data_IF_022293585172
#
_entry.id   IF_022293585172
#
_cell.length_a   1.000
_cell.length_b   1.000
_cell.length_c   1.000
_cell.angle_alpha   90.00
_cell.angle_beta   90.00
_cell.angle_gamma   90.00
#
_symmetry.space_group_name_H-M   'P 1'
#
loop_
_entity.id
_entity.type
_entity.pdbx_description
1 polymer ?
#
# COMPACT_ATOMS: atom_id res chain seq x y z
N UNK A 1 10.70 7.05 -13.27
CA UNK A 1 10.97 8.75 -13.57
C UNK A 1 9.60 8.33 -14.95
N UNK A 2 9.76 7.03 -15.64
CA UNK A 2 9.55 7.10 -17.35
C UNK A 2 7.44 6.25 -16.73
N UNK A 3 7.17 5.91 -15.40
CA UNK A 3 5.50 5.35 -15.25
C UNK A 3 4.63 6.15 -15.21
N UNK A 4 5.04 7.39 -14.69
CA UNK A 4 4.22 7.92 -14.29
C UNK A 4 3.66 9.27 -15.46
N UNK A 5 4.47 9.59 -16.18
CA UNK A 5 4.26 10.07 -17.36
C UNK A 5 2.87 10.25 -18.12
N UNK A 6 2.05 8.76 -18.06
CA UNK A 6 1.09 8.47 -18.45
C UNK A 6 -0.05 8.63 -17.37
N UNK A 7 0.08 8.98 -16.33
CA UNK A 7 -0.67 9.12 -15.11
C UNK A 7 -1.96 10.49 -15.63
N UNK A 8 -1.26 11.71 -16.23
CA UNK A 8 -2.53 12.46 -16.93
C UNK A 8 -3.84 11.88 -17.60
N UNK A 9 -2.78 11.02 -18.70
CA UNK A 9 -3.77 10.30 -19.47
C UNK A 9 -4.65 9.27 -18.99
N UNK A 10 -4.08 8.47 -17.85
CA UNK A 10 -5.12 7.85 -17.30
C UNK A 10 -6.30 8.25 -16.41
N UNK A 11 -5.89 9.76 -15.28
CA UNK A 11 -6.83 10.07 -14.98
C UNK A 11 -8.10 10.79 -16.08
N UNK A 12 -7.49 11.12 -17.37
CA UNK A 12 -8.44 11.93 -18.31
C UNK A 12 -9.38 10.38 -18.97
N UNK A 13 -8.86 9.46 -19.21
CA UNK A 13 -9.66 8.24 -19.29
C UNK A 13 -10.12 7.69 -18.14
N UNK A 14 -10.32 7.59 -16.90
CA UNK A 14 -10.85 7.28 -16.23
C UNK A 14 -12.59 8.28 -15.92
N UNK A 15 -12.10 9.68 -15.89
CA UNK A 15 -12.83 10.85 -16.08
C UNK A 15 -13.72 10.55 -17.15
N UNK A 16 -13.51 9.96 -18.37
CA UNK A 16 -14.67 10.28 -19.51
C UNK A 16 -14.89 8.56 -19.87
N UNK A 17 -14.88 7.15 -19.15
CA UNK A 17 -14.75 5.88 -19.69
C UNK A 17 -16.26 5.54 -18.53
N UNK A 18 -16.76 4.57 -19.25
CA UNK A 18 -17.97 3.88 -18.97
C UNK A 18 -17.26 3.05 -17.31
N UNK A 19 -17.75 4.27 -16.12
CA UNK A 19 -16.85 3.72 -15.03
C UNK A 19 -17.27 2.07 -14.36
N UNK A 20 -18.59 1.76 -15.02
CA UNK A 20 -19.22 0.79 -14.33
C UNK A 20 -18.50 -0.73 -15.48
N UNK A 21 -18.33 -0.41 -16.41
CA UNK A 21 -17.91 -1.24 -17.13
C UNK A 21 -16.18 -1.74 -16.55
N UNK A 22 -15.40 -0.64 -15.94
CA UNK A 22 -13.91 -0.60 -15.59
C UNK A 22 -13.67 -1.00 -14.37
N UNK A 23 -14.94 -0.78 -13.10
CA UNK A 23 -15.28 -1.62 -12.26
C UNK A 23 -14.34 -3.15 -11.67
N UNK A 24 -14.89 -3.86 -12.50
CA UNK A 24 -14.63 -5.32 -13.03
C UNK A 24 -12.86 -5.19 -12.53
N UNK A 25 -12.36 -4.34 -13.89
CA UNK A 25 -11.13 -4.70 -14.51
C UNK A 25 -10.30 -4.26 -12.95
N UNK A 26 -10.71 -3.42 -12.32
CA UNK A 26 -10.09 -2.75 -11.12
C UNK A 26 -9.95 -3.81 -10.07
N UNK A 27 -11.38 -4.53 -9.49
CA UNK A 27 -11.44 -5.40 -8.74
C UNK A 27 -10.26 -6.76 -9.39
N UNK A 28 -10.38 -6.74 -10.16
CA UNK A 28 -9.37 -8.33 -11.28
C UNK A 28 -7.65 -7.73 -11.04
N UNK A 29 -7.42 -6.34 -11.12
CA UNK A 29 -6.65 -5.98 -10.63
C UNK A 29 -5.46 -5.95 -9.53
N UNK A 30 -6.42 -5.31 -8.36
CA UNK A 30 -6.14 -5.48 -7.39
C UNK A 30 -6.59 -7.18 -6.46
N UNK A 31 -7.20 -8.09 -6.97
CA UNK A 31 -6.97 -9.82 -6.43
C UNK A 31 -5.79 -10.13 -7.55
N UNK A 32 -4.99 -9.52 -8.67
CA UNK A 32 -3.77 -10.12 -8.71
C UNK A 32 -2.49 -9.94 -8.02
N UNK A 33 -2.86 -9.19 -6.91
CA UNK A 33 -1.98 -8.97 -5.65
C UNK A 33 -1.93 -10.04 -4.44
N UNK A 34 -2.78 -11.01 -4.71
CA UNK A 34 -3.35 -11.71 -3.66
C UNK A 34 -3.14 -13.46 -4.13
N UNK A 35 -2.36 -13.99 -4.99
CA UNK A 35 -2.61 -14.85 -5.66
C UNK A 35 -2.24 -15.87 -5.18
N UNK A 36 -1.21 -15.40 -4.13
CA UNK A 36 -0.56 -16.66 -3.04
C UNK A 36 -1.01 -17.16 -1.83
N UNK A 37 -1.86 -16.41 -1.31
CA UNK A 37 -2.75 -16.64 -0.18
C UNK A 37 -3.39 -17.66 -0.32
N UNK A 38 -4.29 -18.04 0.82
CA UNK A 38 -5.15 -19.43 0.94
C UNK A 38 -6.41 -18.76 -0.04
N UNK A 39 -7.36 -19.79 0.09
CA UNK A 39 -8.49 -19.98 -1.02
C UNK A 39 -9.54 -18.96 0.22
N UNK A 40 -9.64 -19.13 1.30
CA UNK A 40 -10.17 -18.53 2.11
C UNK A 40 -9.84 -16.91 2.52
N UNK A 41 -8.69 -16.92 2.41
CA UNK A 41 -8.20 -15.07 2.08
C UNK A 41 -8.88 -14.65 0.57
N UNK A 42 -8.76 -15.17 -0.29
CA UNK A 42 -8.66 -14.83 -1.70
C UNK A 42 -10.33 -14.40 -1.43
N UNK A 43 -11.11 -15.72 -1.21
CA UNK A 43 -12.56 -15.20 -1.31
C UNK A 43 -12.83 -13.80 -0.49
N UNK A 44 -12.45 -13.48 0.69
CA UNK A 44 -12.80 -12.73 1.84
C UNK A 44 -12.18 -11.13 0.65
N UNK A 45 -11.00 -11.31 0.62
CA UNK A 45 -10.53 -9.89 -0.34
C UNK A 45 -11.74 -9.89 -1.67
N UNK A 46 -11.67 -10.70 -2.16
CA UNK A 46 -13.11 -10.41 -3.10
C UNK A 46 -14.33 -10.02 -2.65
N UNK A 47 -14.80 -10.65 -1.70
CA UNK A 47 -16.16 -9.87 -1.63
C UNK A 47 -15.95 -8.47 -0.61
N UNK A 48 -14.67 -8.42 -0.11
CA UNK A 48 -14.24 -6.73 0.09
C UNK A 48 -14.00 -6.07 -0.88
N UNK A 49 -13.13 -6.26 -1.80
CA UNK A 49 -13.01 -5.56 -3.12
C UNK A 49 -14.50 -5.39 -3.64
N UNK A 50 -15.44 -6.22 -4.37
CA UNK A 50 -17.05 -5.97 -4.53
C UNK A 50 -17.90 -5.12 -3.76
N UNK A 51 -17.66 -5.45 -2.19
CA UNK A 51 -18.48 -4.28 -1.80
C UNK A 51 -17.96 -3.05 -1.57
N UNK A 52 -16.40 -2.67 -1.71
CA UNK A 52 -16.30 -1.29 -1.81
C UNK A 52 -16.38 -0.98 -3.03
N UNK A 53 -16.30 -1.08 -4.03
CA UNK A 53 -16.84 -1.11 -5.37
C UNK A 53 -17.94 -0.95 -5.85
N UNK A 54 -19.06 -1.35 -4.95
CA UNK A 54 -20.18 -1.27 -4.51
C UNK A 54 -20.71 0.00 -5.15
N UNK A 55 -20.21 0.71 -3.73
CA UNK A 55 -20.82 2.04 -4.02
C UNK A 55 -19.63 2.81 -3.90
N UNK A 56 -18.80 2.68 -4.71
CA UNK A 56 -17.96 3.41 -5.19
C UNK A 56 -17.50 4.37 -6.51
N UNK A 57 -17.94 5.87 -6.14
CA UNK A 57 -18.28 6.81 -7.57
C UNK A 57 -16.97 7.20 -8.44
N UNK A 58 -17.31 6.74 -9.20
CA UNK A 58 -16.06 7.37 -10.05
C UNK A 58 -15.36 8.97 -9.90
N UNK A 59 -16.25 9.97 -9.43
CA UNK A 59 -15.69 10.92 -8.57
C UNK A 59 -14.49 10.77 -7.47
N UNK A 60 -14.78 9.51 -6.73
CA UNK A 60 -13.74 9.30 -5.92
C UNK A 60 -13.04 8.65 -6.53
N UNK A 61 -12.60 7.64 -7.05
CA UNK A 61 -11.51 7.16 -7.56
C UNK A 61 -10.44 8.18 -8.59
N UNK A 62 -11.48 8.92 -9.25
CA UNK A 62 -10.55 10.45 -9.98
C UNK A 62 -9.95 11.18 -9.15
N UNK A 63 -10.70 10.92 -8.13
CA UNK A 63 -9.88 12.39 -7.10
C UNK A 63 -8.61 11.53 -5.96
N UNK A 64 -8.50 9.96 -5.96
CA UNK A 64 -7.90 9.73 -5.10
C UNK A 64 -6.39 9.40 -6.14
N UNK A 65 -7.08 9.07 -7.55
CA UNK A 65 -6.18 8.52 -8.53
C UNK A 65 -5.14 10.08 -8.87
N UNK A 66 -5.64 11.48 -8.25
CA UNK A 66 -5.23 12.13 -8.38
C UNK A 66 -4.10 12.19 -7.42
N UNK A 67 -4.89 12.16 -6.26
CA UNK A 67 -3.76 13.00 -4.86
C UNK A 67 -2.42 12.02 -5.02
N UNK A 68 -3.33 10.66 -5.83
CA UNK A 68 -2.06 9.35 -5.84
C UNK A 68 -0.66 10.16 -6.98
N UNK A 69 -1.31 10.89 -8.23
CA UNK A 69 -0.84 11.53 -8.99
C UNK A 69 0.10 12.87 -8.44
N UNK A 70 -0.55 13.18 -7.97
CA UNK A 70 0.05 14.86 -7.31
C UNK A 70 1.59 13.95 -5.83
N UNK A 71 0.98 13.23 -4.94
CA UNK A 71 2.18 12.80 -4.34
C UNK A 71 3.12 12.28 -4.97
N UNK A 72 3.22 11.37 -6.49
CA UNK A 72 4.13 10.72 -7.22
C UNK A 72 5.19 11.99 -7.75
N UNK A 73 4.65 13.12 -8.01
CA UNK A 73 5.23 14.45 -8.19
C UNK A 73 5.93 15.08 -7.38
N UNK A 74 5.57 14.76 -6.28
CA UNK A 74 5.97 15.60 -4.97
C UNK A 74 7.66 14.85 -4.66
N UNK A 75 8.68 16.28 -4.07
CA UNK A 75 9.88 16.02 -4.04
C UNK A 75 10.16 14.30 -3.28
N UNK A 76 11.42 14.19 -3.39
CA UNK A 76 11.77 12.96 -3.36
C UNK A 76 12.30 13.03 -1.88
N UNK A 77 11.68 12.42 -0.51
CA UNK A 77 11.98 12.55 0.78
C UNK A 77 13.02 11.96 1.14
N UNK A 78 13.64 12.60 1.36
CA UNK A 78 15.39 12.61 2.22
C UNK A 78 15.92 12.08 3.76
N UNK A 79 16.78 11.53 4.06
CA UNK A 79 17.30 10.60 5.00
C UNK A 79 17.26 11.84 5.98
N UNK A 80 17.33 13.32 5.87
CA UNK A 80 17.22 14.43 6.89
C UNK A 80 16.24 14.63 7.14
N UNK A 81 14.92 14.48 6.59
CA UNK A 81 13.50 14.66 6.78
C UNK A 81 13.09 13.39 8.34
N UNK A 82 14.17 12.68 8.02
CA UNK A 82 13.72 11.50 9.33
C UNK A 82 14.68 11.67 10.55
N UNK A 83 15.92 12.80 10.42
CA UNK A 83 17.03 12.50 11.29
C UNK A 83 16.26 12.58 12.61
N UNK A 84 15.10 13.25 12.66
CA UNK A 84 14.48 13.52 14.17
C UNK A 84 14.01 12.42 14.87
N UNK A 85 13.44 11.58 14.26
CA UNK A 85 12.75 10.15 14.78
C UNK A 85 13.70 9.09 14.38
N UNK A 86 14.57 9.11 14.32
CA UNK A 86 15.80 8.52 14.82
C UNK A 86 15.61 7.26 15.97
N UNK A 87 15.45 5.96 15.76
CA UNK A 87 15.08 4.95 16.52
C UNK A 87 13.51 4.97 17.23
N UNK A 88 12.78 5.71 16.43
CA UNK A 88 11.34 6.11 16.91
C UNK A 88 10.42 5.50 15.45
N UNK A 89 10.56 4.96 14.68
CA UNK A 89 10.44 4.17 13.34
C UNK A 89 10.13 2.65 13.26
N UNK A 90 9.18 2.44 13.32
CA UNK A 90 8.52 1.03 12.94
C UNK A 90 8.15 0.93 11.65
N UNK A 91 9.15 0.16 10.72
CA UNK A 91 8.69 -0.64 9.48
C UNK A 91 8.28 -1.49 9.81
N UNK A 92 6.91 -1.63 8.96
CA UNK A 92 6.27 -3.20 9.22
C UNK A 92 6.04 -3.80 7.60
N UNK A 93 6.91 -4.76 6.79
CA UNK A 93 7.05 -5.18 5.80
C UNK A 93 6.25 -6.29 5.43
N UNK A 94 5.18 -6.85 4.94
CA UNK A 94 4.81 -8.14 4.29
C UNK A 94 6.34 -8.97 3.48
N UNK A 95 6.36 -9.96 4.20
CA UNK A 95 7.15 -10.93 3.27
C UNK A 95 7.14 -11.30 1.65
N UNK A 96 6.01 -11.22 1.17
CA UNK A 96 5.59 -11.74 -0.50
C UNK A 96 5.11 -10.39 -0.68
N UNK A 97 5.39 -9.00 -0.47
CA UNK A 97 4.94 -7.57 -1.58
C UNK A 97 5.32 -7.72 -2.77
N UNK A 98 4.89 -7.10 -3.53
CA UNK A 98 5.26 -6.44 -5.02
C UNK A 98 6.58 -5.84 -5.24
N UNK A 99 6.79 -4.65 -3.82
CA UNK A 99 7.87 -4.25 -4.21
C UNK A 99 9.16 -5.01 -3.80
N UNK A 100 10.19 -4.58 -4.97
CA UNK A 100 11.71 -5.34 -4.72
C UNK A 100 12.55 -4.98 -3.46
N UNK A 101 13.26 -6.15 -3.14
CA UNK A 101 14.38 -6.11 -2.20
C UNK A 101 14.98 -4.81 -2.37
N UNK A 102 15.43 -4.45 -3.34
CA UNK A 102 15.83 -3.26 -4.01
C UNK A 102 14.94 -1.50 -3.21
N UNK A 103 13.72 -1.82 -3.69
CA UNK A 103 12.31 -0.71 -3.22
C UNK A 103 12.81 -1.01 -1.43
N UNK A 104 12.71 -1.87 -0.57
CA UNK A 104 12.61 -2.65 0.75
C UNK A 104 14.22 -1.76 1.12
N UNK A 105 14.97 -1.89 0.54
CA UNK A 105 16.51 -1.55 1.07
C UNK A 105 16.76 0.26 1.29
N UNK A 106 15.59 0.62 -0.03
CA UNK A 106 16.25 2.46 -0.17
C UNK A 106 15.74 2.78 0.70
N UNK A 107 14.30 1.94 1.09
CA UNK A 107 13.31 3.05 2.01
C UNK A 107 13.95 2.74 3.11
N UNK A 108 14.42 1.55 3.82
CA UNK A 108 15.03 1.10 4.89
C UNK A 108 16.21 2.32 5.47
N UNK A 109 17.14 2.67 4.25
CA UNK A 109 18.36 3.02 4.38
C UNK A 109 17.23 4.64 4.27
N UNK A 110 16.81 5.55 3.93
CA UNK A 110 16.40 6.54 4.72
C UNK A 110 15.63 6.86 5.80
N UNK A 111 15.68 5.34 6.38
CA UNK A 111 15.05 5.63 7.65
C UNK A 111 16.68 5.86 8.81
N UNK A 112 16.26 7.19 10.01
CA UNK A 112 17.75 6.43 11.07
C UNK A 112 17.10 5.57 11.56
N UNK A 113 17.62 4.04 11.58
CA UNK A 113 17.28 2.97 12.44
C UNK A 113 16.07 2.14 13.15
N UNK A 114 15.15 2.23 11.86
CA UNK A 114 14.06 2.06 11.80
C UNK A 114 14.41 0.15 12.54
N UNK A 115 12.89 -0.14 13.62
CA UNK A 115 12.70 -1.32 13.59
C UNK A 115 12.01 -2.08 12.56
N UNK A 116 12.38 -2.77 12.32
CA UNK A 116 11.65 -3.42 11.20
C UNK A 116 11.50 -4.65 11.24
N UNK A 117 10.10 -5.23 11.20
CA UNK A 117 8.99 -6.15 11.26
C UNK A 117 8.26 -7.22 10.41
N UNK A 118 8.56 -7.95 10.04
CA UNK A 118 7.84 -8.44 8.95
C UNK A 118 6.99 -9.37 9.33
N UNK A 119 5.92 -9.58 8.45
CA UNK A 119 4.67 -10.20 8.81
C UNK A 119 4.24 -10.75 7.62
N UNK A 120 3.55 -12.23 7.81
CA UNK A 120 3.03 -13.09 6.68
C UNK A 120 2.02 -12.05 5.77
N UNK A 121 2.31 -12.50 4.23
CA UNK A 121 1.17 -12.03 3.19
C UNK A 121 1.84 -11.53 2.28
N UNK A 122 0.94 -11.08 1.63
CA UNK A 122 1.50 -10.15 0.65
C UNK A 122 0.54 -8.59 0.20
N UNK A 123 0.95 -7.83 -0.50
CA UNK A 123 0.64 -6.49 -0.25
C UNK A 123 -0.81 -5.85 0.38
N UNK A 124 -1.90 -6.77 0.92
CA UNK A 124 -2.88 -6.90 1.44
C UNK A 124 -2.93 -7.02 2.47
N UNK A 125 -1.76 -7.54 3.29
CA UNK A 125 -1.48 -8.13 4.46
C UNK A 125 -2.21 -7.23 5.76
N UNK A 126 -1.93 -6.00 5.78
CA UNK A 126 -2.71 -4.89 6.36
C UNK A 126 -4.44 -5.64 6.77
N UNK A 127 -5.04 -5.90 5.57
CA UNK A 127 -6.25 -6.28 5.86
C UNK A 127 -6.34 -7.96 6.00
N UNK A 128 -5.44 -8.92 5.63
CA UNK A 128 -5.68 -10.48 5.62
C UNK A 128 -4.95 -11.08 6.54
N UNK A 129 -4.08 -9.78 7.49
CA UNK A 129 -3.15 -10.61 8.84
C UNK A 129 -3.65 -9.07 9.68
N UNK A 130 -4.62 -8.30 10.20
CA UNK A 130 -4.58 -7.48 10.81
C UNK A 130 -3.80 -8.07 12.68
N UNK A 131 -4.05 -9.35 12.28
CA UNK A 131 -3.56 -9.55 14.07
C UNK A 131 -1.84 -9.62 14.17
N UNK A 132 -1.01 -9.91 13.19
CA UNK A 132 0.12 -9.85 12.71
C UNK A 132 0.49 -8.54 13.10
N UNK A 133 -0.13 -7.07 12.24
CA UNK A 133 0.21 -5.98 12.43
C UNK A 133 0.51 -5.10 13.62
N UNK A 134 -1.08 -6.21 14.25
CA UNK A 134 -1.41 -5.07 16.02
C UNK A 134 -0.21 -6.12 16.70
N UNK A 135 -0.18 -6.95 16.60
CA UNK A 135 1.21 -7.75 17.26
C UNK A 135 2.15 -6.58 16.99
N UNK A 136 2.66 -6.60 15.93
CA UNK A 136 3.86 -5.68 15.53
C UNK A 136 3.88 -4.50 15.89
N UNK A 137 2.35 -3.51 16.16
CA UNK A 137 2.23 -2.31 16.78
C UNK A 137 2.69 -2.46 18.41
N UNK A 138 2.29 -3.36 18.47
CA UNK A 138 2.17 -3.68 20.01
C UNK A 138 3.78 -3.63 20.61
N UNK A 139 4.23 -4.56 20.25
CA UNK A 139 5.93 -4.88 20.14
C UNK A 139 6.65 -3.64 20.43
N UNK A 140 6.42 -3.24 19.64
CA UNK A 140 7.31 -1.38 19.16
C UNK A 140 6.80 -0.53 20.63
N UNK A 141 5.61 -0.46 20.42
CA UNK A 141 5.00 0.43 21.60
C UNK A 141 5.43 0.22 23.29
N UNK A 142 5.36 -1.11 23.15
CA UNK A 142 5.80 -1.91 24.76
C UNK A 142 6.77 -2.51 25.11
N UNK A 143 7.57 -1.87 23.98
CA UNK A 143 9.41 -2.73 24.11
C UNK A 143 9.98 -1.62 25.10
N UNK A 144 10.83 -2.22 26.04
CA UNK A 144 11.67 -1.42 27.08
C UNK A 144 12.64 -0.36 27.06
N UNK A 145 12.78 -0.34 25.69
CA UNK A 145 13.57 0.88 24.44
C UNK A 145 13.20 2.04 24.60
N UNK A 146 11.44 2.50 24.58
CA UNK A 146 11.15 3.51 24.84
C UNK A 146 10.74 4.23 25.83
N UNK A 147 11.05 3.47 27.20
CA UNK A 147 10.43 3.99 28.66
C UNK A 147 11.71 4.91 28.80
#
# INVERSE_FOLDING_TARGET
>A
KRKYRLAPLMLWYMKHCNYEKLKPTLIKAGMSHIRNESAEEIAYAQDMFETIFKDFKQEKDVHISGLLADFMNQKPVTAAGFAALAGKILLILPDQDFFSAKMQEDLIGLMHHPQILYVSGGHLSTVLNPDGYIRAIRSFLFSDDFQ
#
